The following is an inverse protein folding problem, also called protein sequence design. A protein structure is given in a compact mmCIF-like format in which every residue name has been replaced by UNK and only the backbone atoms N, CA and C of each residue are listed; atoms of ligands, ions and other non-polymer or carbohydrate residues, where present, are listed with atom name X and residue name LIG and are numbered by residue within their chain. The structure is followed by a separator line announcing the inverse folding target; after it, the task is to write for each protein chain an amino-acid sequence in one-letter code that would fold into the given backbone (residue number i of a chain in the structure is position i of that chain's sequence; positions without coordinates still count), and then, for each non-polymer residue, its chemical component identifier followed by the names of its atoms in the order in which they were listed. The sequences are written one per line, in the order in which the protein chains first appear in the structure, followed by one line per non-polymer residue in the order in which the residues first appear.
data_IF_331218307204
#
_entry.id   IF_331218307204
#
_cell.length_a   1.000
_cell.length_b   1.000
_cell.length_c   1.000
_cell.angle_alpha   90.00
_cell.angle_beta   90.00
_cell.angle_gamma   90.00
#
_symmetry.space_group_name_H-M   'P 1'
#
loop_
_entity.id
_entity.type
_entity.pdbx_description
1 polymer ?
#
# COMPACT_ATOMS: atom_id res chain seq x y z
N UNK A 1 -1.25 6.66 6.21
CA UNK A 1 -1.65 7.53 4.72
C UNK A 1 -1.14 8.90 4.83
N UNK A 2 -0.10 9.04 4.24
CA UNK A 2 0.79 10.17 3.59
C UNK A 2 0.43 10.89 1.83
N UNK A 3 0.21 12.36 1.70
CA UNK A 3 0.77 13.14 0.64
C UNK A 3 2.05 13.95 0.71
N UNK A 4 2.17 14.47 -0.33
CA UNK A 4 3.38 14.79 -1.04
C UNK A 4 3.32 16.32 -1.11
N UNK A 5 3.77 17.08 -0.07
CA UNK A 5 3.24 18.23 -0.13
C UNK A 5 4.43 18.93 -0.74
N UNK A 6 6.33 18.75 -0.16
CA UNK A 6 7.13 19.16 -0.83
C UNK A 6 7.83 18.20 -1.68
N UNK A 7 8.67 18.40 -2.86
CA UNK A 7 9.15 17.21 -3.75
C UNK A 7 8.47 16.49 -4.56
N UNK A 8 8.03 15.26 -4.94
CA UNK A 8 7.34 14.70 -5.77
C UNK A 8 6.06 15.08 -5.70
N UNK A 9 5.40 16.02 -6.21
CA UNK A 9 3.90 15.96 -6.19
C UNK A 9 2.55 15.35 -6.70
N UNK A 10 1.56 15.57 -6.13
CA UNK A 10 0.81 14.35 -6.29
C UNK A 10 0.77 12.85 -6.34
N UNK A 11 1.60 12.56 -5.00
CA UNK A 11 1.98 11.38 -4.83
C UNK A 11 1.76 10.95 -3.10
N UNK A 12 0.35 10.04 -3.20
CA UNK A 12 0.00 9.30 -2.00
C UNK A 12 1.25 8.11 -1.85
N UNK A 13 1.32 8.43 -0.52
CA UNK A 13 2.13 7.34 0.08
C UNK A 13 1.63 6.56 1.03
N UNK A 14 1.56 5.18 1.13
CA UNK A 14 0.81 4.30 2.60
C UNK A 14 2.54 3.06 2.15
N UNK A 15 2.21 3.30 3.96
CA UNK A 15 2.77 2.01 4.36
C UNK A 15 2.22 0.80 4.96
N UNK A 16 2.30 -0.20 4.89
CA UNK A 16 1.23 -1.61 5.64
C UNK A 16 2.71 -2.33 6.18
N UNK A 17 2.53 -2.64 7.36
CA UNK A 17 3.49 -3.49 7.99
C UNK A 17 2.50 -4.92 8.40
N UNK A 18 3.71 -5.95 8.00
CA UNK A 18 2.97 -7.31 7.83
C UNK A 18 3.99 -8.05 8.29
N UNK A 19 3.73 -9.44 9.36
CA UNK A 19 4.50 -10.04 10.13
C UNK A 19 5.97 -11.09 9.68
N UNK A 20 5.26 -11.08 8.65
CA UNK A 20 6.40 -12.26 7.35
C UNK A 20 5.61 -12.04 6.07
N UNK A 21 6.55 -12.64 4.72
CA UNK A 21 5.98 -12.96 3.56
C UNK A 21 4.88 -13.26 3.51
N UNK A 22 4.29 -14.13 4.12
CA UNK A 22 3.79 -15.22 3.79
C UNK A 22 1.96 -14.60 4.47
N UNK A 23 1.97 -13.67 5.35
CA UNK A 23 1.41 -12.73 5.62
C UNK A 23 0.65 -11.15 4.85
N UNK A 24 2.39 -11.18 4.26
CA UNK A 24 1.90 -10.22 2.66
C UNK A 24 1.52 -10.47 1.89
N UNK A 25 1.03 -12.02 1.53
CA UNK A 25 1.07 -12.57 0.18
C UNK A 25 -0.75 -12.64 0.72
N UNK A 26 -0.87 -13.82 1.71
CA UNK A 26 -2.26 -13.69 1.69
C UNK A 26 -3.55 -12.14 1.75
N UNK A 27 -2.71 -11.25 2.29
CA UNK A 27 -3.23 -10.49 2.65
C UNK A 27 -3.63 -9.26 0.96
N UNK A 28 -1.98 -9.62 0.67
CA UNK A 28 -2.21 -9.23 -1.44
C UNK A 28 -3.11 -9.92 -2.12
N UNK A 29 -3.40 -11.22 -2.03
CA UNK A 29 -4.51 -12.03 -2.31
C UNK A 29 -5.79 -11.59 -2.19
N UNK A 30 -6.31 -11.65 -0.93
CA UNK A 30 -7.28 -11.07 -0.14
C UNK A 30 -8.11 -9.59 -0.76
N UNK A 31 -7.06 -8.71 -0.94
CA UNK A 31 -7.90 -7.43 -1.45
C UNK A 31 -7.80 -7.92 -3.28
N UNK A 32 -7.46 -8.60 -3.62
CA UNK A 32 -7.21 -8.76 -5.29
C UNK A 32 -8.52 -9.58 -5.29
N UNK A 33 -8.75 -10.34 -4.55
CA UNK A 33 -9.91 -11.20 -4.77
C UNK A 33 -11.71 -10.63 -4.15
N UNK A 34 -11.23 -9.60 -3.31
CA UNK A 34 -12.20 -8.45 -2.70
C UNK A 34 -12.90 -8.50 -3.65
N UNK A 35 -14.72 -8.36 -3.97
CA UNK A 35 -15.23 -7.93 -5.19
C UNK A 35 -15.47 -6.43 -5.23
N UNK A 36 -15.54 -5.83 -3.72
CA UNK A 36 -15.88 -4.50 -3.22
C UNK A 36 -14.37 -3.79 -3.88
N UNK A 37 -13.64 -4.53 -3.88
CA UNK A 37 -12.17 -3.95 -4.37
C UNK A 37 -12.24 -3.36 -5.72
N UNK A 38 -12.57 -4.86 -6.15
CA UNK A 38 -11.98 -4.89 -7.61
C UNK A 38 -13.52 -4.23 -8.58
N UNK A 39 -14.51 -4.21 -8.21
CA UNK A 39 -15.95 -3.66 -8.90
C UNK A 39 -16.08 -2.37 -8.37
N UNK A 40 -15.83 -1.82 -7.20
CA UNK A 40 -16.54 -0.29 -6.78
C UNK A 40 -15.35 0.26 -6.31
N UNK A 41 -14.11 -0.20 -6.20
CA UNK A 41 -12.70 0.65 -5.49
C UNK A 41 -12.14 1.29 -6.76
N UNK A 42 -11.32 -0.05 -7.64
CA UNK A 42 -10.27 0.38 -8.80
C UNK A 42 -10.90 1.36 -9.53
N UNK A 43 -12.32 0.82 -9.97
CA UNK A 43 -12.82 1.79 -11.29
C UNK A 43 -13.05 2.96 -10.91
N UNK A 44 -13.15 3.19 -9.49
CA UNK A 44 -13.03 4.89 -9.14
C UNK A 44 -11.46 5.22 -9.20
N UNK A 45 -10.86 4.77 -8.97
CA UNK A 45 -9.37 5.84 -9.06
C UNK A 45 -8.42 5.36 -9.82
N UNK A 46 -8.43 4.04 -10.97
CA UNK A 46 -7.65 3.77 -12.13
C UNK A 46 -7.49 4.63 -12.68
N UNK A 47 -8.70 6.05 -13.26
CA UNK A 47 -8.02 7.02 -14.02
C UNK A 47 -7.45 8.42 -13.14
N UNK A 48 -6.92 8.48 -11.72
CA UNK A 48 -6.15 8.90 -11.33
C UNK A 48 -4.75 8.55 -10.84
N UNK A 49 -4.72 7.39 -11.32
CA UNK A 49 -3.15 6.79 -11.05
C UNK A 49 -2.17 6.76 -12.49
N UNK A 50 -1.62 7.68 -12.32
CA UNK A 50 -0.64 7.97 -13.38
C UNK A 50 0.68 6.68 -13.20
N UNK A 51 1.38 6.38 -12.34
CA UNK A 51 2.46 5.47 -12.05
C UNK A 51 2.41 5.21 -10.14
N UNK A 52 2.79 3.89 -10.10
CA UNK A 52 2.86 2.97 -9.05
C UNK A 52 4.58 2.53 -8.58
N UNK A 53 4.59 2.48 -7.74
CA UNK A 53 5.60 1.88 -6.86
C UNK A 53 5.73 1.67 -5.65
N UNK A 54 6.21 0.12 -5.58
CA UNK A 54 6.16 -0.74 -3.78
C UNK A 54 7.55 -0.60 -4.02
N UNK A 55 8.09 -1.18 -2.01
CA UNK A 55 9.10 -1.60 -1.86
C UNK A 55 9.19 -2.28 -0.86
N UNK A 56 9.97 -3.25 -0.46
CA UNK A 56 10.02 -3.87 1.02
C UNK A 56 10.38 -3.20 1.45
N UNK A 57 10.40 -3.32 2.45
CA UNK A 57 11.71 -2.77 3.84
C UNK A 57 11.86 -3.52 4.91
N UNK A 58 12.73 -3.67 5.83
CA UNK A 58 12.86 -4.30 7.18
C UNK A 58 12.81 -3.32 8.17
N UNK A 59 12.59 -3.38 9.04
CA UNK A 59 12.49 -2.29 9.89
C UNK A 59 13.74 -2.18 10.95
N UNK A 60 14.02 -0.53 11.45
CA UNK A 60 15.26 -0.84 11.70
C UNK A 60 15.31 -1.27 13.21
N UNK A 61 16.63 -1.32 14.02
CA UNK A 61 16.89 -3.11 14.84
C UNK A 61 15.98 -1.87 16.39
N UNK A 62 16.27 -0.53 15.98
CA UNK A 62 15.45 0.23 16.66
C UNK A 62 13.81 0.80 16.82
N UNK A 63 13.32 0.27 15.73
CA UNK A 63 12.00 0.79 15.82
C UNK A 63 11.35 -0.32 16.45
N UNK A 64 10.01 0.37 17.53
CA UNK A 64 9.76 -0.65 18.12
C UNK A 64 8.68 -1.70 17.75
N UNK A 65 8.35 -1.55 16.63
CA UNK A 65 7.03 -2.40 15.47
C UNK A 65 6.03 -1.57 15.61
N UNK A 66 5.02 -1.90 14.45
CA UNK A 66 3.31 -1.54 14.62
C UNK A 66 2.70 -1.58 16.14
N UNK A 67 2.23 -0.40 16.61
CA UNK A 67 1.12 -0.71 17.44
C UNK A 67 0.13 -1.37 17.42
#
# INVERSE_FOLDING_TARGET
WYHTDVGPLNRVVHIWAYENYAHFEKAREAVRSDPRWTKDYVPRVRGLIVKQQDMIMQGADFFPGPQ
#
